data_IF_197517164986
#
_entry.id   IF_197517164986
#
_cell.length_a   1.000
_cell.length_b   1.000
_cell.length_c   1.000
_cell.angle_alpha   90.00
_cell.angle_beta   90.00
_cell.angle_gamma   90.00
#
_symmetry.space_group_name_H-M   'P 1'
#
loop_
_entity.id
_entity.type
_entity.pdbx_description
1 polymer ?
#
# COMPACT_ATOMS: atom_id res chain seq x y z
N UNK A 1 -12.32 -1.29 11.82
CA UNK A 1 -11.62 -0.13 11.05
C UNK A 1 -10.33 0.08 12.01
N UNK A 2 -9.17 0.19 10.60
CA UNK A 2 -7.68 0.48 10.55
C UNK A 2 -7.06 1.54 10.72
N UNK A 3 -6.24 1.91 11.04
CA UNK A 3 -5.13 3.21 10.77
C UNK A 3 -4.46 2.71 9.59
N UNK A 4 -4.46 2.82 8.55
CA UNK A 4 -3.94 2.77 6.98
C UNK A 4 -2.81 3.64 7.15
N UNK A 5 -1.70 3.37 7.96
CA UNK A 5 -0.54 4.33 8.18
C UNK A 5 0.44 4.66 6.72
N UNK A 6 0.71 5.85 6.45
CA UNK A 6 1.96 6.33 5.74
C UNK A 6 3.34 6.21 6.38
N UNK A 7 4.11 6.24 4.87
CA UNK A 7 5.39 6.39 5.35
C UNK A 7 5.97 7.53 4.70
N UNK A 8 7.07 7.99 5.19
CA UNK A 8 8.36 8.34 5.14
C UNK A 8 9.46 8.02 4.69
N UNK A 9 10.37 8.96 3.48
CA UNK A 9 11.47 8.66 3.53
C UNK A 9 12.75 9.20 4.48
N UNK A 10 13.17 8.46 5.45
CA UNK A 10 14.58 8.83 6.16
C UNK A 10 15.56 9.30 5.50
N UNK A 11 15.80 8.69 4.57
CA UNK A 11 17.08 9.11 3.26
C UNK A 11 16.61 8.17 2.34
N UNK A 12 16.98 9.03 0.71
CA UNK A 12 16.72 8.91 -0.69
C UNK A 12 17.99 9.02 -1.56
N UNK A 13 18.80 8.08 -2.25
CA UNK A 13 20.02 8.22 -2.58
C UNK A 13 19.11 7.89 -4.36
N UNK A 14 19.45 8.41 -5.39
CA UNK A 14 18.92 7.97 -6.62
C UNK A 14 20.40 7.81 -6.87
N UNK A 15 20.96 6.73 -6.95
CA UNK A 15 22.55 6.00 -7.26
C UNK A 15 22.62 6.29 -9.33
N UNK A 16 21.71 6.03 -10.01
CA UNK A 16 22.11 6.00 -11.19
C UNK A 16 20.57 5.56 -11.91
N UNK A 17 20.54 6.25 -13.05
CA UNK A 17 19.12 5.92 -14.10
C UNK A 17 19.81 4.76 -15.02
N UNK A 18 19.12 3.83 -15.01
CA UNK A 18 18.54 2.54 -16.06
C UNK A 18 18.23 2.87 -17.30
N UNK A 19 18.79 1.77 -18.35
CA UNK A 19 18.86 1.96 -19.71
C UNK A 19 17.33 1.71 -19.39
N UNK A 20 16.59 0.57 -18.98
CA UNK A 20 14.88 0.59 -18.73
C UNK A 20 14.36 1.78 -18.62
N UNK A 21 14.63 2.77 -18.55
CA UNK A 21 14.48 4.21 -17.90
C UNK A 21 14.05 4.18 -16.42
N UNK A 22 14.07 3.41 -15.39
CA UNK A 22 14.04 3.51 -14.14
C UNK A 22 15.25 4.05 -13.19
N UNK A 23 14.75 4.19 -12.07
CA UNK A 23 16.18 4.67 -11.46
C UNK A 23 16.75 3.43 -10.34
N UNK A 24 17.74 3.47 -10.38
CA UNK A 24 18.75 2.59 -9.33
C UNK A 24 18.43 3.93 -7.96
N UNK A 25 17.70 3.68 -6.61
CA UNK A 25 17.40 3.52 -5.92
C UNK A 25 18.52 3.11 -4.49
N UNK A 26 18.52 3.73 -3.54
CA UNK A 26 19.23 3.05 -2.38
C UNK A 26 18.03 3.90 -1.28
N UNK A 27 17.49 3.56 -0.55
CA UNK A 27 16.19 4.44 0.67
C UNK A 27 16.16 4.01 2.26
N UNK A 28 16.14 4.40 2.84
CA UNK A 28 15.47 4.03 4.02
C UNK A 28 13.52 4.61 4.16
N UNK A 29 12.96 3.88 4.60
CA UNK A 29 11.40 3.99 4.32
C UNK A 29 11.18 3.72 5.58
N UNK A 30 10.17 4.33 6.74
CA UNK A 30 9.64 4.25 7.59
C UNK A 30 8.35 4.44 7.92
N UNK A 31 7.74 3.58 8.45
CA UNK A 31 5.75 3.91 8.63
C UNK A 31 5.73 5.06 9.84
N UNK A 32 4.48 5.50 9.56
CA UNK A 32 4.51 6.54 10.81
C UNK A 32 3.07 6.55 11.42
N UNK A 33 2.73 6.74 12.27
CA UNK A 33 1.03 6.17 13.04
C UNK A 33 0.24 7.29 12.42
N UNK A 34 0.70 8.39 11.47
CA UNK A 34 -0.45 8.83 10.55
C UNK A 34 -0.96 7.81 9.10
N UNK A 35 -2.09 8.07 9.19
CA UNK A 35 -2.50 7.44 7.97
C UNK A 35 -4.16 7.56 7.66
N UNK A 36 -4.73 7.00 7.03
CA UNK A 36 -6.01 6.72 6.03
C UNK A 36 -7.08 5.59 7.63
N UNK A 37 -8.10 6.18 7.17
CA UNK A 37 -9.27 5.08 8.28
C UNK A 37 -10.02 4.05 7.26
N UNK A 38 -9.48 2.99 7.31
CA UNK A 38 -10.26 1.78 6.22
C UNK A 38 -10.73 0.86 7.04
N UNK A 39 -12.00 0.89 6.70
CA UNK A 39 -12.66 -0.60 7.64
C UNK A 39 -12.97 -1.87 6.10
N UNK A 40 -12.29 -2.63 6.44
CA UNK A 40 -12.81 -3.91 5.71
C UNK A 40 -14.14 -5.43 5.80
N UNK A 41 -14.68 -5.12 5.38
CA UNK A 41 -15.58 -6.75 5.95
C UNK A 41 -15.47 -7.37 4.59
N UNK A 42 -15.16 -9.13 4.76
CA UNK A 42 -14.82 -9.69 4.05
C UNK A 42 -15.98 -10.42 3.94
N UNK A 43 -16.47 -11.02 3.33
CA UNK A 43 -17.48 -12.02 2.86
C UNK A 43 -17.34 -13.51 2.36
N UNK A 44 -17.96 -14.44 2.57
CA UNK A 44 -17.73 -15.70 2.28
C UNK A 44 -18.25 -16.18 0.73
N UNK A 45 -19.50 -15.44 0.72
CA UNK A 45 -20.27 -15.31 -0.82
C UNK A 45 -19.65 -14.59 -1.99
N UNK A 46 -19.99 -15.33 -3.17
CA UNK A 46 -19.58 -14.97 -4.35
C UNK A 46 -20.15 -13.50 -4.82
N UNK A 47 -18.96 -12.44 -5.14
CA UNK A 47 -19.55 -11.05 -5.49
C UNK A 47 -18.29 -10.16 -5.52
N UNK A 48 -18.43 -8.83 -5.89
CA UNK A 48 -17.73 -7.65 -6.53
C UNK A 48 -17.25 -6.97 -5.07
N UNK A 49 -16.48 -5.62 -5.49
CA UNK A 49 -15.99 -5.08 -4.65
C UNK A 49 -17.11 -3.90 -4.41
N UNK A 50 -17.72 -3.84 -3.17
CA UNK A 50 -18.84 -2.47 -2.68
C UNK A 50 -17.49 -1.35 -2.03
N UNK A 51 -16.68 -0.78 -2.37
CA UNK A 51 -15.67 0.71 -2.23
C UNK A 51 -16.10 1.62 -2.41
N UNK A 52 -16.58 2.18 -0.91
CA UNK A 52 -17.21 3.46 -0.84
C UNK A 52 -15.87 4.09 0.24
N UNK A 53 -15.65 5.43 -0.67
CA UNK A 53 -14.88 6.58 0.34
C UNK A 53 -15.81 7.95 0.57
N UNK A 54 -15.17 8.40 1.53
CA UNK A 54 -16.01 9.78 1.45
C UNK A 54 -15.32 10.90 1.04
N UNK A 55 -14.45 10.76 0.20
CA UNK A 55 -14.34 12.16 -0.72
C UNK A 55 -14.65 11.88 -2.05
N UNK A 56 -15.44 12.29 -2.17
CA UNK A 56 -16.12 12.40 -3.88
C UNK A 56 -15.11 12.64 -5.16
N UNK A 57 -13.53 13.51 -4.99
CA UNK A 57 -12.96 13.56 -5.90
C UNK A 57 -12.00 12.45 -5.99
N UNK A 58 -12.22 11.59 -5.43
CA UNK A 58 -11.25 10.13 -5.57
C UNK A 58 -11.98 9.04 -6.75
N UNK A 59 -11.54 8.86 -7.96
CA UNK A 59 -12.31 7.66 -8.19
C UNK A 59 -12.25 6.58 -7.69
N UNK A 60 -13.23 5.53 -7.94
CA UNK A 60 -13.54 4.28 -7.31
C UNK A 60 -13.07 3.33 -8.17
N UNK A 61 -12.86 3.36 -9.47
CA UNK A 61 -13.32 2.72 -10.46
C UNK A 61 -11.50 1.53 -10.40
N UNK A 62 -11.28 1.44 -11.70
CA UNK A 62 -9.80 0.42 -11.78
C UNK A 62 -8.60 1.25 -11.84
N UNK A 63 -8.87 2.33 -11.84
CA UNK A 63 -7.34 3.28 -11.58
C UNK A 63 -7.17 3.52 -10.08
N UNK A 64 -8.06 3.33 -9.12
CA UNK A 64 -8.35 3.65 -7.96
C UNK A 64 -6.80 2.21 -6.94
N UNK A 65 -6.02 2.27 -6.71
CA UNK A 65 -5.05 1.20 -6.00
C UNK A 65 -5.92 0.19 -5.18
N UNK A 66 -7.18 0.56 -4.13
CA UNK A 66 -8.06 -0.12 -3.36
C UNK A 66 -9.01 -1.14 -4.53
N UNK A 67 -9.21 -0.52 -5.60
CA UNK A 67 -9.97 -1.29 -6.31
C UNK A 67 -8.54 -2.21 -7.06
N UNK A 68 -7.53 -1.61 -7.35
CA UNK A 68 -6.34 -2.53 -8.46
C UNK A 68 -6.05 -3.58 -7.76
N UNK A 69 -6.14 -3.47 -5.68
CA UNK A 69 -5.56 -4.48 -5.17
C UNK A 69 -6.56 -5.85 -5.03
N UNK A 70 -8.08 -5.51 -5.17
CA UNK A 70 -9.22 -6.54 -4.92
C UNK A 70 -8.94 -7.38 -6.08
N UNK A 71 -8.66 -6.83 -7.49
CA UNK A 71 -8.80 -7.49 -8.46
C UNK A 71 -7.31 -7.90 -8.76
N UNK A 72 -6.06 -7.83 -8.75
CA UNK A 72 -5.40 -8.75 -8.57
C UNK A 72 -5.02 -9.70 -7.49
N UNK A 73 -5.17 -9.84 -5.87
CA UNK A 73 -5.75 -10.63 -5.18
C UNK A 73 -6.42 -11.51 -5.58
N UNK A 74 -7.80 -11.70 -6.60
CA UNK A 74 -8.13 -12.53 -6.97
C UNK A 74 -8.05 -13.49 -8.60
N UNK A 75 -7.39 -12.11 -8.96
CA UNK A 75 -7.10 -12.31 -10.44
C UNK A 75 -5.46 -12.99 -10.60
N UNK A 76 -5.04 -13.53 -9.50
CA UNK A 76 -3.84 -14.48 -9.63
C UNK A 76 -4.33 -15.51 -8.84
N UNK A 77 -3.66 -16.57 -9.74
CA UNK A 77 -4.48 -17.53 -9.49
C UNK A 77 -5.97 -17.89 -10.45
N UNK A 78 -6.35 -17.16 -10.69
CA UNK A 78 -8.11 -17.24 -11.20
C UNK A 78 -8.63 -17.74 -10.04
N UNK A 79 -8.68 -16.93 -8.41
CA UNK A 79 -9.45 -17.29 -7.69
C UNK A 79 -10.70 -16.56 -7.62
N UNK A 80 -12.02 -17.42 -7.34
CA UNK A 80 -13.68 -17.46 -7.22
C UNK A 80 -13.68 -15.78 -6.31
N UNK A 81 -14.00 -14.38 -7.46
CA UNK A 81 -14.29 -13.41 -6.20
C UNK A 81 -15.32 -13.33 -5.21
N UNK A 82 -14.52 -13.02 -4.21
CA UNK A 82 -15.77 -13.38 -2.94
C UNK A 82 -16.22 -11.56 -2.78
N UNK A 83 -17.60 -11.18 -2.24
CA UNK A 83 -17.87 -9.87 -1.64
C UNK A 83 -16.92 -8.99 -0.63
N UNK A 84 -16.62 -8.07 -1.07
CA UNK A 84 -15.55 -7.56 -0.04
C UNK A 84 -16.05 -5.78 0.23
N UNK A 85 -16.64 -5.40 1.38
CA UNK A 85 -16.91 -4.08 1.58
C UNK A 85 -15.78 -3.32 2.14
N UNK A 86 -15.41 -1.69 1.02
CA UNK A 86 -14.38 -1.48 2.05
C UNK A 86 -14.98 0.05 1.84
N UNK A 87 -14.75 0.43 3.35
CA UNK A 87 -14.96 2.10 3.67
C UNK A 87 -13.89 2.58 3.96
N UNK A 88 -13.27 4.02 2.92
CA UNK A 88 -12.59 4.48 3.48
C UNK A 88 -12.29 6.29 4.24
N UNK A 89 -11.94 6.62 4.77
CA UNK A 89 -11.75 8.17 4.58
C UNK A 89 -10.43 8.92 4.93
N UNK A 90 -10.27 9.68 3.96
CA UNK A 90 -9.19 10.02 3.04
C UNK A 90 -8.39 11.17 4.12
N UNK A 91 -7.02 11.20 5.26
CA UNK A 91 -6.86 12.38 6.05
C UNK A 91 -5.29 12.15 5.42
N UNK A 92 -4.23 11.57 4.92
CA UNK A 92 -3.22 11.43 4.17
C UNK A 92 -3.49 12.56 3.01
N UNK A 93 -3.56 13.63 2.61
CA UNK A 93 -2.57 14.30 1.38
C UNK A 93 -2.44 13.82 0.61
N UNK A 94 -3.67 14.24 -0.68
CA UNK A 94 -2.95 13.39 -1.60
C UNK A 94 -1.49 13.85 -2.96
N UNK A 95 -0.63 12.91 -3.45
CA UNK A 95 0.26 13.34 -3.85
C UNK A 95 1.64 13.98 -3.06
N UNK A 96 0.96 13.42 -1.58
CA UNK A 96 2.20 14.28 -0.80
C UNK A 96 3.58 13.39 -0.56
N UNK A 97 3.81 12.18 -1.31
CA UNK A 97 5.01 10.84 -1.79
C UNK A 97 4.98 10.35 -0.28
N UNK A 98 3.52 10.76 0.20
CA UNK A 98 3.44 9.86 1.97
C UNK A 98 3.08 7.75 1.62
N UNK A 99 3.02 7.78 0.12
CA UNK A 99 2.24 6.20 0.24
C UNK A 99 0.56 6.06 0.87
N UNK A 100 0.42 6.65 1.27
CA UNK A 100 -1.43 6.84 1.13
C UNK A 100 -2.00 5.63 0.47
N UNK A 101 -2.46 6.13 -0.61
CA UNK A 101 -2.95 5.13 -1.68
C UNK A 101 -2.36 3.59 -1.44
N UNK A 102 -0.85 3.46 -2.03
CA UNK A 102 -0.32 1.96 -1.70
C UNK A 102 -0.55 1.60 -0.30
N UNK A 103 -0.92 2.31 0.71
CA UNK A 103 -1.24 1.74 2.04
C UNK A 103 -2.10 1.51 1.98
N UNK A 104 -3.66 2.55 1.42
CA UNK A 104 -4.39 1.34 1.39
C UNK A 104 -4.59 0.13 0.93
N UNK A 105 -3.84 -0.10 -0.16
CA UNK A 105 -3.87 -1.07 -1.35
C UNK A 105 -3.52 -2.00 -0.47
N UNK A 106 -1.91 -2.02 0.44
CA UNK A 106 -1.70 -3.11 1.43
C UNK A 106 -2.00 -3.00 2.31
N UNK A 107 -2.86 -2.57 2.84
CA UNK A 107 -3.62 -3.43 4.09
C UNK A 107 -4.71 -4.16 3.65
N UNK A 108 -5.51 -3.37 2.04
CA UNK A 108 -6.63 -4.57 1.84
C UNK A 108 -5.82 -5.71 1.39
N UNK A 109 -4.78 -5.79 1.00
CA UNK A 109 -4.20 -7.27 0.35
C UNK A 109 -3.90 -8.12 2.20
N UNK A 110 -3.34 -7.11 2.86
CA UNK A 110 -3.27 -8.12 4.40
C UNK A 110 -4.96 -8.82 4.45
N UNK A 111 -5.88 -8.12 4.74
CA UNK A 111 -6.68 -8.33 5.50
C UNK A 111 -7.75 -9.51 4.64
N UNK A 112 -7.51 -9.29 3.28
CA UNK A 112 -7.84 -10.18 2.53
C UNK A 112 -6.92 -11.89 2.47
N UNK A 113 -5.82 -11.29 2.48
CA UNK A 113 -5.08 -12.65 2.72
C UNK A 113 -5.19 -13.65 4.43
N UNK A 114 -5.27 -12.43 5.24
CA UNK A 114 -5.73 -12.74 6.84
C UNK A 114 -7.18 -13.83 6.90
N UNK A 115 -8.47 -13.34 5.98
CA UNK A 115 -9.21 -13.84 5.87
C UNK A 115 -9.06 -15.38 4.99
N UNK A 116 -8.84 -14.92 3.80
CA UNK A 116 -8.48 -16.05 2.57
C UNK A 116 -7.84 -16.94 2.36
N UNK A 117 -6.36 -16.51 3.10
CA UNK A 117 -4.86 -17.36 3.40
C UNK A 117 -4.59 -17.91 2.11
N UNK A 118 -5.27 -17.55 1.26
CA UNK A 118 -4.83 -18.03 -0.63
C UNK A 118 -3.39 -18.54 -0.76
N UNK A 119 -2.80 -17.19 -0.68
CA UNK A 119 -1.41 -16.92 -0.93
C UNK A 119 -0.56 -16.94 0.19
N UNK A 120 0.87 -17.58 0.00
CA UNK A 120 2.70 -17.20 0.87
C UNK A 120 2.01 -15.61 0.87
N UNK A 121 3.45 -15.72 1.63
CA UNK A 121 4.42 -13.99 1.78
C UNK A 121 4.56 -13.83 0.49
N UNK A 122 5.23 -14.37 -0.25
CA UNK A 122 6.39 -14.18 -1.24
C UNK A 122 4.90 -13.92 -2.79
N UNK A 123 3.97 -14.84 -2.67
CA UNK A 123 3.02 -14.80 -4.03
C UNK A 123 2.12 -13.24 -3.33
N UNK A 124 2.20 -12.87 -1.93
CA UNK A 124 1.23 -11.28 -1.59
C UNK A 124 2.42 -10.44 -2.34
N UNK A 125 3.69 -10.50 -2.34
CA UNK A 125 4.56 -10.11 -2.35
C UNK A 125 4.82 -9.43 -4.43
N UNK A 126 4.33 -10.28 -4.82
CA UNK A 126 4.24 -10.20 -6.42
C UNK A 126 3.02 -9.71 -6.59
N UNK A 127 2.04 -10.08 -6.10
CA UNK A 127 1.11 -9.57 -6.42
C UNK A 127 0.42 -7.95 -5.79
N UNK A 128 1.53 -7.50 -4.84
CA UNK A 128 1.50 -6.12 -4.50
C UNK A 128 2.07 -5.41 -5.25
N UNK A 129 3.17 -6.10 -5.57
CA UNK A 129 4.15 -5.62 -7.01
C UNK A 129 3.37 -4.61 -8.08
N UNK A 130 2.55 -5.61 -8.72
CA UNK A 130 1.37 -5.63 -9.87
C UNK A 130 0.82 -4.32 -9.28
N UNK A 131 0.26 -3.91 -8.19
CA UNK A 131 -0.64 -2.58 -7.89
C UNK A 131 -0.42 -1.97 -7.97
N UNK A 132 1.28 -1.56 -7.59
CA UNK A 132 1.95 -0.55 -7.52
C UNK A 132 3.12 -0.47 -6.54
N UNK A 133 4.70 0.13 -6.85
CA UNK A 133 6.01 -0.04 -6.74
C UNK A 133 6.03 0.35 -4.74
N UNK A 134 5.24 1.21 -4.28
CA UNK A 134 5.48 1.38 -2.69
C UNK A 134 4.27 0.49 -2.15
N UNK A 135 3.29 -0.50 -2.72
CA UNK A 135 2.41 -1.65 -2.29
C UNK A 135 3.34 -2.37 -1.24
N UNK A 136 4.37 -2.94 -1.88
CA UNK A 136 5.09 -4.28 -1.08
C UNK A 136 5.73 -3.70 0.38
N UNK A 137 5.90 -2.62 0.37
CA UNK A 137 6.92 -1.96 1.65
C UNK A 137 5.18 -2.11 2.84
N UNK A 138 4.05 -2.00 2.42
CA UNK A 138 2.91 -1.80 3.25
C UNK A 138 2.39 -3.35 3.36
N UNK A 139 2.85 -4.18 3.04
CA UNK A 139 2.65 -5.53 3.62
C UNK A 139 3.00 -6.13 4.41
N UNK A 140 4.34 -5.80 4.91
CA UNK A 140 5.02 -5.83 5.95
C UNK A 140 5.19 -4.61 7.05
N UNK A 141 4.67 -3.68 6.21
CA UNK A 141 4.87 -2.33 7.27
C UNK A 141 5.71 -2.16 8.25
N UNK A 142 7.08 -2.38 7.88
CA UNK A 142 8.08 -2.17 8.91
C UNK A 142 9.23 -1.34 8.64
N UNK A 143 10.17 -0.73 8.70
CA UNK A 143 11.52 -0.07 8.48
C UNK A 143 12.17 -0.51 7.76
N UNK A 144 12.15 -0.46 6.29
CA UNK A 144 13.16 -1.43 5.69
C UNK A 144 13.78 -0.38 4.96
N UNK A 145 15.13 -0.71 4.57
CA UNK A 145 15.86 -0.49 3.20
C UNK A 145 15.92 -1.02 2.17
N UNK A 146 15.38 -0.26 1.29
CA UNK A 146 14.89 -0.67 0.00
C UNK A 146 15.57 -0.05 -1.26
N UNK A 147 16.12 -0.77 -1.91
CA UNK A 147 17.17 -1.39 -3.56
C UNK A 147 16.64 -1.38 -4.56
N UNK A 148 17.53 -1.08 -5.27
CA UNK A 148 17.28 -1.41 -6.77
C UNK A 148 15.66 -0.39 -7.69
N UNK A 149 15.22 -0.83 -7.75
CA UNK A 149 13.85 -0.23 -8.48
C UNK A 149 12.85 0.04 -7.22
N UNK A 150 13.00 -0.61 -6.30
CA UNK A 150 11.71 -0.62 -4.95
C UNK A 150 11.90 -2.38 -4.59
N UNK A 151 12.17 -2.83 -5.16
CA UNK A 151 12.07 -4.57 -5.13
C UNK A 151 12.76 -5.06 -4.19
N UNK A 152 13.89 -4.51 -3.60
CA UNK A 152 15.03 -5.31 -2.52
C UNK A 152 14.51 -4.78 -1.46
N UNK A 153 13.58 -5.55 -0.40
CA UNK A 153 13.45 -4.88 1.13
C UNK A 153 14.17 -5.49 2.13
N UNK A 154 15.09 -4.89 2.59
CA UNK A 154 15.20 -5.43 3.89
C UNK A 154 15.01 -4.74 5.01
N UNK A 155 14.72 -5.67 6.17
CA UNK A 155 14.05 -5.08 7.54
C UNK A 155 15.34 -4.04 8.22
N UNK A 156 14.93 -3.32 8.75
CA UNK A 156 15.83 -2.72 9.82
C UNK A 156 15.08 -1.91 11.22
N UNK A 157 16.21 -1.99 12.26
CA UNK A 157 15.45 -2.08 14.12
C UNK A 157 14.86 -0.45 13.74
N UNK A 158 13.71 -0.41 13.91
CA UNK A 158 13.25 1.00 14.18
C UNK A 158 14.03 1.93 15.20
N UNK A 159 14.74 2.46 15.85
CA UNK A 159 15.02 3.14 17.21
C UNK A 159 14.78 4.65 17.33
N UNK A 160 14.12 5.23 16.15
CA UNK A 160 13.19 6.35 16.12
C UNK A 160 12.47 6.96 17.66
N UNK A 161 12.50 7.85 18.42
CA UNK A 161 11.87 8.06 19.67
C UNK A 161 11.13 9.58 19.43
N UNK A 162 12.08 9.69 18.29
CA UNK A 162 11.47 11.11 18.31
C UNK A 162 10.11 11.53 17.44
N UNK A 163 9.67 12.76 17.60
CA UNK A 163 8.06 12.81 16.71
C UNK A 163 8.16 13.50 15.59
N UNK A 164 7.46 13.19 14.60
CA UNK A 164 7.51 13.69 13.14
C UNK A 164 6.38 14.82 13.36
N UNK A 165 6.94 15.73 12.95
CA UNK A 165 6.16 16.81 12.12
C UNK A 165 6.00 16.92 10.36
N UNK A 166 4.60 16.45 10.00
CA UNK A 166 4.62 16.94 8.30
C UNK A 166 4.22 18.14 8.06
N UNK A 167 4.41 18.98 7.46
CA UNK A 167 4.36 19.91 7.01
C UNK A 167 4.45 19.71 5.18
N UNK A 168 2.87 19.90 4.80
CA UNK A 168 2.49 20.32 3.34
C UNK A 168 2.48 21.65 2.85
N UNK A 169 3.30 22.40 2.14
CA UNK A 169 3.21 23.47 1.61
C UNK A 169 1.31 23.79 0.64
N UNK A 170 0.80 24.52 1.00
CA UNK A 170 -0.41 24.63 -0.43
C UNK A 170 0.29 25.51 -0.95
N UNK A 171 0.08 24.91 -2.26
CA UNK A 171 0.62 25.63 -3.65
C UNK A 171 -0.42 26.53 -4.26
#
# INVERSE_FOLDING_TARGET
>A
MIISNCKINLGLNIISKRDDGYHELDMIIAPISFGDEITVACHDEIGELDFRIKDNLIPIDKSNTVTKAYNEYFGHSNKEKKRVTVYLEKKVPRQAGLGGGSSNAGFLLTELNKKYKFYSKDEMLVIAKKVGADVPFFIDNKTSRVSGIGEKISFLENNIKEKILLVKPTY
#
